data_IF_822951196189
#
_entry.id   IF_822951196189
#
_cell.length_a   1.000
_cell.length_b   1.000
_cell.length_c   1.000
_cell.angle_alpha   90.00
_cell.angle_beta   90.00
_cell.angle_gamma   90.00
#
_symmetry.space_group_name_H-M   'P 1'
#
loop_
_entity.id
_entity.type
_entity.pdbx_description
1 polymer ?
#
# COMPACT_ATOMS: atom_id res chain seq x y z
N UNK A 1 33.61 -56.77 38.83
CA UNK A 1 34.09 -56.45 39.94
C UNK A 1 34.02 -55.58 41.04
N UNK A 2 34.21 -55.48 42.33
CA UNK A 2 34.17 -55.37 43.38
C UNK A 2 32.52 -54.33 43.73
N UNK A 3 32.34 -54.99 44.92
CA UNK A 3 31.25 -53.56 45.96
C UNK A 3 32.04 -52.53 46.62
N UNK A 4 31.44 -51.42 46.41
CA UNK A 4 31.66 -51.47 48.61
C UNK A 4 30.13 -49.92 49.07
N UNK A 5 29.48 -50.56 49.91
CA UNK A 5 29.02 -49.37 50.77
C UNK A 5 28.80 -47.90 50.57
N UNK A 6 28.05 -47.04 50.81
CA UNK A 6 26.69 -46.86 51.94
C UNK A 6 27.42 -45.37 53.20
N UNK A 7 26.10 -45.05 53.58
CA UNK A 7 26.80 -44.22 55.11
C UNK A 7 26.77 -42.64 55.00
N UNK A 8 26.44 -41.53 55.68
CA UNK A 8 25.52 -41.11 56.01
C UNK A 8 25.16 -39.38 56.38
N UNK A 9 24.04 -39.43 55.51
CA UNK A 9 22.81 -39.42 56.67
C UNK A 9 22.43 -38.19 57.51
N UNK A 10 21.81 -37.67 57.78
CA UNK A 10 21.09 -36.50 58.86
C UNK A 10 21.29 -34.84 58.31
N UNK A 11 20.25 -33.92 58.92
CA UNK A 11 19.06 -34.03 58.13
C UNK A 11 18.31 -32.78 59.46
N UNK A 12 17.62 -32.63 58.58
CA UNK A 12 16.48 -31.72 59.01
C UNK A 12 16.47 -30.48 59.72
N UNK A 13 15.59 -29.08 59.09
CA UNK A 13 14.28 -29.15 59.51
C UNK A 13 14.33 -27.99 60.57
N UNK A 14 13.57 -26.70 60.71
CA UNK A 14 11.84 -26.57 59.84
C UNK A 14 11.77 -24.89 60.29
N UNK A 15 10.75 -24.01 59.55
CA UNK A 15 9.64 -23.25 59.95
C UNK A 15 10.18 -21.58 59.92
N UNK A 16 9.80 -20.95 59.34
CA UNK A 16 8.38 -20.09 59.25
C UNK A 16 7.81 -19.31 60.12
N UNK A 17 7.73 -18.29 59.28
CA UNK A 17 6.39 -17.26 59.87
C UNK A 17 7.03 -15.83 60.07
N UNK A 18 6.02 -14.49 59.89
CA UNK A 18 5.83 -13.08 60.00
C UNK A 18 6.66 -12.47 60.04
N UNK A 19 6.53 -11.16 59.99
CA UNK A 19 5.23 -10.51 59.10
C UNK A 19 5.36 -9.27 58.85
N UNK A 20 4.70 -8.42 57.98
CA UNK A 20 5.24 -7.19 57.27
C UNK A 20 5.01 -5.71 58.40
N UNK A 21 5.96 -4.82 57.86
CA UNK A 21 5.86 -2.97 57.66
C UNK A 21 6.84 -2.43 57.41
N UNK A 22 6.92 -1.50 56.72
CA UNK A 22 7.82 -0.41 56.30
C UNK A 22 8.05 0.60 57.11
N UNK A 23 8.57 2.04 57.21
CA UNK A 23 9.65 2.02 55.84
C UNK A 23 10.88 3.15 57.42
N UNK A 24 11.95 3.75 56.78
CA UNK A 24 12.27 4.81 56.59
C UNK A 24 13.65 4.82 56.77
N UNK A 25 14.61 6.33 56.14
CA UNK A 25 15.82 6.85 55.84
C UNK A 25 16.87 7.04 57.06
N UNK A 26 18.22 6.89 56.74
CA UNK A 26 19.03 8.29 57.09
C UNK A 26 20.68 7.73 57.50
N UNK A 27 21.39 8.40 57.07
CA UNK A 27 22.87 8.73 57.01
C UNK A 27 23.41 8.96 55.70
N UNK A 28 24.21 9.90 55.82
CA UNK A 28 25.04 11.26 56.60
C UNK A 28 26.01 11.07 55.53
N UNK A 29 26.61 13.13 55.86
CA UNK A 29 27.12 13.54 55.08
C UNK A 29 28.64 14.23 56.12
N UNK A 30 29.76 14.33 54.95
CA UNK A 30 30.83 15.12 55.47
C UNK A 30 32.18 14.87 55.65
N UNK A 31 33.13 16.09 54.69
CA UNK A 31 35.19 15.79 54.32
C UNK A 31 35.19 15.69 53.23
N UNK A 32 35.44 17.24 52.70
CA UNK A 32 36.15 18.58 53.14
C UNK A 32 37.44 18.12 52.04
N UNK A 33 37.77 18.97 51.54
CA UNK A 33 38.99 19.52 50.69
C UNK A 33 39.00 20.50 49.33
N UNK A 34 39.67 21.33 49.57
CA UNK A 34 39.96 22.91 48.82
C UNK A 34 40.59 22.63 47.70
N UNK A 35 40.64 23.48 46.29
CA UNK A 35 41.47 24.70 45.87
C UNK A 35 40.63 25.53 45.36
N UNK A 36 40.69 26.26 44.91
CA UNK A 36 40.71 27.53 44.26
C UNK A 36 41.05 27.77 43.18
N UNK A 37 40.24 28.28 41.97
CA UNK A 37 40.84 28.64 40.67
C UNK A 37 40.08 29.67 39.60
N UNK A 38 39.88 30.77 40.07
CA UNK A 38 39.14 31.73 38.98
C UNK A 38 39.61 31.94 37.75
N UNK A 39 38.20 32.24 36.90
CA UNK A 39 38.26 32.99 35.52
C UNK A 39 39.07 33.30 35.08
N UNK A 40 39.62 33.22 34.08
CA UNK A 40 39.71 33.98 32.66
C UNK A 40 39.10 33.88 31.45
N UNK A 41 38.44 34.64 30.96
CA UNK A 41 37.90 35.38 29.84
C UNK A 41 38.56 34.45 28.68
N UNK A 42 37.50 33.99 27.65
CA UNK A 42 37.51 33.49 26.45
C UNK A 42 36.04 33.88 25.74
N UNK A 43 36.36 34.51 25.04
CA UNK A 43 34.92 35.06 23.78
C UNK A 43 35.13 33.57 22.89
N UNK A 44 33.68 32.82 23.54
CA UNK A 44 33.31 32.42 22.23
C UNK A 44 32.38 32.91 21.27
N UNK A 45 32.94 33.36 20.13
CA UNK A 45 32.55 33.71 18.75
C UNK A 45 31.69 31.87 18.18
N UNK A 46 30.42 32.62 18.53
CA UNK A 46 29.26 31.70 18.16
C UNK A 46 29.32 31.77 16.93
N UNK A 47 30.36 30.41 16.48
CA UNK A 47 30.85 29.70 15.67
C UNK A 47 29.41 28.98 14.79
N UNK A 48 28.48 29.21 13.99
CA UNK A 48 27.60 28.64 12.79
C UNK A 48 28.57 27.11 12.19
N UNK A 49 29.46 26.62 12.91
CA UNK A 49 30.05 25.69 12.31
C UNK A 49 29.66 24.19 12.69
N UNK A 50 29.05 24.50 13.36
CA UNK A 50 28.31 22.96 13.67
C UNK A 50 27.39 21.63 13.08
N UNK A 51 27.13 22.76 11.79
CA UNK A 51 26.14 21.96 10.95
C UNK A 51 26.78 21.22 9.86
N UNK A 52 28.36 20.97 9.82
CA UNK A 52 28.87 20.62 8.85
C UNK A 52 29.56 19.24 8.92
N UNK A 53 29.70 19.28 10.17
CA UNK A 53 29.78 17.73 10.71
C UNK A 53 29.12 16.33 11.35
N UNK A 54 27.98 16.58 10.67
CA UNK A 54 26.67 15.74 11.18
C UNK A 54 26.55 14.78 10.03
N UNK A 55 27.75 13.38 9.94
CA UNK A 55 27.48 12.77 8.41
C UNK A 55 25.62 11.93 7.94
N UNK A 56 24.72 12.12 8.84
CA UNK A 56 23.69 11.58 8.56
C UNK A 56 22.76 12.61 7.84
N UNK A 57 23.16 14.04 8.57
CA UNK A 57 22.44 15.56 7.18
C UNK A 57 22.83 15.56 5.72
N UNK A 58 24.36 15.03 5.92
CA UNK A 58 24.80 15.34 4.49
C UNK A 58 24.38 13.95 3.62
N UNK A 59 23.82 13.01 4.35
CA UNK A 59 23.59 11.32 3.96
C UNK A 59 22.13 11.64 3.31
N UNK A 60 20.95 12.20 4.30
CA UNK A 60 19.64 13.05 4.15
C UNK A 60 19.33 13.55 2.93
N UNK A 61 20.51 14.72 3.00
CA UNK A 61 20.66 16.15 1.35
C UNK A 61 21.16 14.90 0.33
N UNK A 62 21.71 14.49 0.00
CA UNK A 62 22.02 13.65 -0.95
C UNK A 62 21.26 12.57 -1.20
N UNK A 63 20.56 11.84 -0.50
CA UNK A 63 19.21 11.52 -0.96
C UNK A 63 17.83 11.83 -1.58
N UNK A 64 18.32 13.16 -0.88
CA UNK A 64 16.91 14.27 -1.17
C UNK A 64 16.99 14.85 -2.49
N UNK A 65 18.28 15.13 -3.07
CA UNK A 65 19.16 15.88 -4.09
C UNK A 65 18.82 14.37 -5.46
N UNK A 66 19.35 13.48 -4.95
CA UNK A 66 19.06 12.49 -5.93
C UNK A 66 17.58 12.38 -5.82
N UNK A 67 16.56 11.70 -5.23
CA UNK A 67 15.28 11.89 -5.80
C UNK A 67 14.51 12.85 -6.61
N UNK A 68 14.63 14.49 -6.52
CA UNK A 68 14.84 15.15 -6.97
C UNK A 68 15.08 15.11 -8.33
N UNK A 69 17.00 14.62 -8.80
CA UNK A 69 17.00 15.15 -9.79
C UNK A 69 16.59 13.41 -11.04
N UNK A 70 15.65 12.48 -10.08
CA UNK A 70 15.00 11.19 -10.79
C UNK A 70 14.00 11.83 -11.31
N UNK A 71 13.24 12.66 -10.58
CA UNK A 71 11.71 13.33 -10.43
C UNK A 71 12.04 14.60 -12.35
N UNK A 72 13.42 15.15 -11.84
CA UNK A 72 13.63 15.77 -12.90
C UNK A 72 13.70 15.36 -14.23
N UNK A 73 14.49 14.10 -14.36
CA UNK A 73 15.23 12.98 -14.95
C UNK A 73 13.81 12.55 -15.79
N UNK A 74 13.05 12.03 -15.00
CA UNK A 74 11.40 11.40 -15.34
C UNK A 74 10.42 12.78 -16.48
N UNK A 75 10.87 13.83 -15.43
CA UNK A 75 10.23 14.89 -16.04
C UNK A 75 10.26 15.25 -17.36
N UNK A 76 11.69 15.00 -17.17
CA UNK A 76 12.37 15.80 -18.87
C UNK A 76 12.33 14.57 -20.19
N UNK A 77 12.22 13.55 -19.41
CA UNK A 77 12.39 12.64 -20.80
C UNK A 77 11.13 12.43 -21.44
N UNK A 78 9.91 12.76 -20.85
CA UNK A 78 8.51 12.66 -21.46
C UNK A 78 8.17 13.53 -22.25
N UNK A 79 8.68 14.73 -22.58
CA UNK A 79 8.69 16.01 -22.99
C UNK A 79 8.94 16.27 -24.83
N UNK A 80 9.86 15.19 -25.44
CA UNK A 80 10.28 15.28 -26.17
C UNK A 80 8.81 15.34 -27.64
N UNK A 81 7.96 14.76 -27.57
CA UNK A 81 6.69 15.29 -28.29
C UNK A 81 6.30 16.35 -28.54
N UNK A 82 6.06 17.04 -27.53
CA UNK A 82 5.65 18.30 -26.78
C UNK A 82 7.17 19.18 -27.43
N UNK A 83 8.25 19.47 -27.60
CA UNK A 83 8.57 19.90 -27.66
C UNK A 83 9.06 19.76 -29.41
N UNK A 84 9.01 19.45 -29.80
CA UNK A 84 9.34 18.42 -31.37
C UNK A 84 7.52 19.29 -32.01
N UNK A 85 6.74 19.40 -31.44
CA UNK A 85 5.22 18.95 -31.95
C UNK A 85 4.85 20.28 -31.11
N UNK A 86 3.70 20.26 -30.98
CA UNK A 86 2.55 21.02 -30.30
C UNK A 86 2.09 20.34 -28.45
N UNK A 87 1.64 21.20 -28.00
CA UNK A 87 1.19 20.25 -26.95
C UNK A 87 -0.24 20.42 -26.72
N UNK A 88 -0.53 19.39 -27.53
CA UNK A 88 -1.75 18.71 -27.77
C UNK A 88 -1.88 17.16 -26.77
N UNK A 89 -2.85 16.68 -27.17
CA UNK A 89 -3.58 15.55 -26.83
C UNK A 89 -2.81 14.44 -27.87
N UNK A 90 -2.51 13.01 -27.55
CA UNK A 90 -2.24 12.02 -28.49
C UNK A 90 -2.84 10.83 -28.36
N UNK A 91 -2.79 9.97 -29.37
CA UNK A 91 -3.60 8.76 -29.18
C UNK A 91 -4.77 8.55 -29.40
N UNK A 92 -5.96 8.17 -29.66
CA UNK A 92 -7.25 7.68 -29.60
C UNK A 92 -7.88 7.86 -28.34
N UNK A 93 -7.89 7.41 -27.86
CA UNK A 93 -8.08 6.88 -26.36
C UNK A 93 -8.36 8.18 -25.14
N UNK A 94 -7.31 8.96 -25.20
CA UNK A 94 -6.99 10.05 -23.92
C UNK A 94 -8.14 11.43 -24.28
N UNK A 95 -8.93 11.43 -25.68
CA UNK A 95 -9.56 12.56 -25.71
C UNK A 95 -10.56 12.68 -25.41
N UNK A 96 -11.50 11.18 -24.91
CA UNK A 96 -12.62 10.77 -23.95
C UNK A 96 -12.44 11.64 -22.67
N UNK A 97 -10.87 11.15 -22.46
CA UNK A 97 -10.92 11.19 -21.24
C UNK A 97 -10.30 13.01 -21.09
N UNK A 98 -10.13 12.97 -21.88
CA UNK A 98 -9.81 14.70 -21.91
C UNK A 98 -11.31 15.71 -22.08
N UNK A 99 -12.35 15.16 -22.67
CA UNK A 99 -13.59 15.71 -23.28
C UNK A 99 -14.47 15.57 -21.67
N UNK A 100 -14.32 13.99 -20.87
CA UNK A 100 -14.92 14.16 -19.40
C UNK A 100 -14.81 14.74 -18.26
N UNK A 101 -12.98 15.61 -18.44
CA UNK A 101 -12.03 15.96 -17.59
C UNK A 101 -12.63 17.69 -18.48
N UNK A 102 -12.35 18.27 -19.20
CA UNK A 102 -13.70 19.94 -19.61
C UNK A 102 -14.86 19.84 -18.75
N UNK A 103 -15.69 18.28 -19.21
CA UNK A 103 -17.17 18.82 -18.76
C UNK A 103 -16.98 18.72 -16.99
N UNK A 104 -16.15 17.74 -16.37
CA UNK A 104 -16.31 17.94 -14.66
C UNK A 104 -15.67 19.15 -14.65
N UNK A 105 -14.11 20.36 -15.33
CA UNK A 105 -14.27 21.79 -14.88
C UNK A 105 -15.19 22.43 -15.31
N UNK A 106 -16.19 22.37 -16.16
CA UNK A 106 -17.23 23.39 -16.40
C UNK A 106 -18.76 23.41 -15.55
N UNK A 107 -18.83 22.18 -15.56
CA UNK A 107 -20.17 21.84 -15.04
C UNK A 107 -20.01 21.36 -13.07
N UNK A 108 -19.09 21.14 -12.93
CA UNK A 108 -18.69 20.45 -11.47
C UNK A 108 -18.76 19.04 -11.37
N UNK A 109 -18.82 18.57 -9.92
CA UNK A 109 -19.00 17.38 -10.18
C UNK A 109 -20.00 15.99 -9.86
N UNK A 110 -21.03 16.76 -9.52
CA UNK A 110 -22.14 16.25 -9.20
C UNK A 110 -23.07 16.25 -11.18
N UNK A 111 -22.67 17.11 -11.63
CA UNK A 111 -22.88 16.88 -12.86
C UNK A 111 -22.14 16.15 -13.76
N UNK A 112 -20.87 16.12 -13.42
CA UNK A 112 -20.13 14.99 -13.93
C UNK A 112 -21.03 13.73 -13.55
N UNK A 113 -20.51 13.05 -12.44
CA UNK A 113 -21.20 12.00 -11.97
C UNK A 113 -22.64 11.58 -12.43
N UNK A 114 -23.60 12.27 -12.99
CA UNK A 114 -25.01 12.57 -13.33
C UNK A 114 -24.58 12.35 -14.63
N UNK A 115 -23.91 12.78 -15.68
CA UNK A 115 -23.70 13.24 -16.93
C UNK A 115 -24.07 11.82 -17.56
N UNK A 116 -24.94 12.13 -18.81
CA UNK A 116 -25.92 11.45 -19.67
C UNK A 116 -25.02 11.95 -20.97
N UNK A 117 -23.99 11.13 -21.74
CA UNK A 117 -23.56 12.33 -23.41
C UNK A 117 -24.75 11.19 -23.97
N UNK A 118 -25.63 12.14 -24.87
CA UNK A 118 -26.20 12.12 -26.00
C UNK A 118 -25.68 12.36 -27.49
N UNK A 119 -24.29 12.60 -27.38
CA UNK A 119 -23.89 12.94 -28.35
C UNK A 119 -22.51 11.69 -28.89
N UNK A 120 -22.63 10.79 -27.81
CA UNK A 120 -21.89 9.48 -28.26
C UNK A 120 -22.92 8.05 -28.44
N UNK A 121 -22.72 7.21 -29.48
CA UNK A 121 -23.22 6.20 -29.59
C UNK A 121 -24.94 6.40 -29.98
N UNK A 122 -25.23 7.37 -30.90
CA UNK A 122 -26.58 7.37 -31.92
C UNK A 122 -26.96 6.29 -32.04
N UNK A 123 -28.04 5.68 -31.89
CA UNK A 123 -29.26 6.71 -31.25
C UNK A 123 -29.35 6.37 -29.54
N UNK A 124 -28.59 5.66 -29.07
CA UNK A 124 -28.88 5.10 -27.23
C UNK A 124 -28.06 6.31 -26.42
N UNK A 125 -27.27 6.89 -26.71
CA UNK A 125 -26.46 7.74 -25.90
C UNK A 125 -25.96 6.94 -25.17
N UNK A 126 -24.54 7.44 -24.28
CA UNK A 126 -24.02 6.59 -23.37
C UNK A 126 -23.92 7.42 -21.84
N UNK A 127 -24.48 6.52 -20.60
CA UNK A 127 -23.77 7.05 -19.25
C UNK A 127 -22.89 7.37 -18.73
N UNK A 128 -22.08 8.18 -18.83
CA UNK A 128 -20.84 8.70 -18.53
C UNK A 128 -20.50 7.97 -17.20
N UNK A 129 -20.85 8.50 -16.38
CA UNK A 129 -20.54 8.80 -14.92
C UNK A 129 -20.87 7.36 -13.98
N UNK A 130 -21.76 6.26 -14.67
CA UNK A 130 -21.63 4.96 -14.68
C UNK A 130 -20.97 4.46 -14.96
N UNK A 131 -20.38 4.61 -16.69
CA UNK A 131 -19.76 3.92 -17.33
C UNK A 131 -18.14 3.83 -17.44
N UNK A 132 -17.55 4.70 -16.33
CA UNK A 132 -16.05 5.42 -16.32
C UNK A 132 -15.33 5.29 -14.96
N UNK A 133 -14.22 5.05 -15.17
CA UNK A 133 -13.28 5.16 -13.98
C UNK A 133 -13.21 6.94 -13.61
N UNK A 134 -13.32 7.81 -12.49
CA UNK A 134 -13.21 8.68 -12.82
C UNK A 134 -12.19 9.49 -11.89
N UNK A 135 -11.18 8.93 -11.42
CA UNK A 135 -9.60 8.74 -10.96
C UNK A 135 -8.99 9.95 -11.97
N UNK A 136 -9.05 9.07 -13.40
CA UNK A 136 -8.39 10.18 -13.72
C UNK A 136 -8.89 11.58 -14.21
N UNK A 137 -10.07 11.99 -14.14
CA UNK A 137 -10.58 13.02 -14.46
C UNK A 137 -10.49 14.06 -13.10
N UNK A 138 -10.98 13.54 -11.89
CA UNK A 138 -11.02 13.93 -10.75
C UNK A 138 -9.76 14.40 -10.31
N UNK A 139 -9.01 13.42 -10.59
CA UNK A 139 -7.61 14.34 -10.41
C UNK A 139 -7.28 15.52 -10.83
N UNK A 140 -7.17 15.85 -12.14
CA UNK A 140 -6.94 16.60 -13.66
C UNK A 140 -7.74 18.21 -12.72
N UNK A 141 -9.10 17.62 -12.69
CA UNK A 141 -9.94 18.80 -12.26
C UNK A 141 -9.88 19.49 -11.10
N UNK A 142 -8.84 18.45 -9.65
CA UNK A 142 -8.52 18.85 -8.70
C UNK A 142 -7.33 19.56 -8.85
N UNK A 143 -6.28 19.65 -9.51
CA UNK A 143 -5.34 20.02 -9.76
C UNK A 143 -5.59 21.45 -10.27
N UNK A 144 -6.06 21.75 -11.60
CA UNK A 144 -6.31 22.28 -12.32
C UNK A 144 -7.45 23.69 -10.91
N UNK A 145 -8.65 23.14 -10.30
CA UNK A 145 -9.18 24.16 -9.43
C UNK A 145 -8.50 24.45 -8.47
N UNK A 146 -7.43 23.70 -7.83
CA UNK A 146 -6.28 24.55 -6.73
C UNK A 146 -5.36 25.58 -7.35
N UNK A 147 -4.49 25.05 -8.34
CA UNK A 147 -4.12 26.29 -9.33
C UNK A 147 -4.84 27.70 -10.03
N UNK A 148 -6.23 27.25 -10.15
CA UNK A 148 -6.85 28.38 -10.42
C UNK A 148 -6.97 29.59 -8.81
N UNK A 149 -7.31 28.52 -7.60
CA UNK A 149 -7.57 29.25 -6.73
C UNK A 149 -6.48 30.07 -5.87
N UNK A 150 -4.97 29.69 -6.42
CA UNK A 150 -3.91 30.44 -6.34
C UNK A 150 -3.63 31.37 -7.35
N UNK A 151 -4.27 31.80 -8.34
CA UNK A 151 -4.24 32.63 -9.34
C UNK A 151 -3.10 32.44 -10.05
N UNK A 152 -3.17 30.84 -10.34
CA UNK A 152 -2.21 30.23 -11.69
C UNK A 152 -3.22 30.06 -12.68
N UNK A 153 -3.84 30.64 -13.66
CA UNK A 153 -4.72 30.61 -14.77
C UNK A 153 -4.03 29.67 -15.58
N UNK A 154 -4.16 28.40 -15.57
CA UNK A 154 -3.47 27.74 -16.76
C UNK A 154 -4.87 26.54 -16.88
N UNK A 155 -4.88 26.55 -18.73
CA UNK A 155 -6.21 25.97 -19.22
C UNK A 155 -6.05 24.09 -18.84
N UNK A 156 -6.88 23.79 -18.93
CA UNK A 156 -7.57 22.24 -18.23
C UNK A 156 -6.88 21.57 -19.36
N UNK A 157 -6.72 22.00 -20.63
CA UNK A 157 -5.74 21.16 -21.60
C UNK A 157 -4.56 20.61 -20.88
N UNK A 158 -3.68 21.85 -21.00
CA UNK A 158 -2.22 21.63 -20.26
C UNK A 158 -2.18 21.20 -19.32
N UNK A 159 -2.88 21.27 -17.98
CA UNK A 159 -2.83 20.06 -17.04
C UNK A 159 -3.09 18.57 -17.38
N UNK A 160 -4.03 18.32 -18.60
CA UNK A 160 -3.89 17.28 -19.30
C UNK A 160 -2.73 16.53 -19.39
N UNK A 161 -2.41 17.50 -20.67
CA UNK A 161 -0.94 16.95 -21.46
C UNK A 161 -0.12 16.93 -20.42
N UNK A 162 0.68 17.90 -19.44
CA UNK A 162 1.70 17.47 -18.28
C UNK A 162 1.14 16.66 -17.09
N UNK A 163 0.13 15.98 -16.87
CA UNK A 163 -0.24 15.15 -15.64
C UNK A 163 0.66 13.94 -15.72
N UNK A 164 0.79 13.08 -16.68
CA UNK A 164 1.16 11.73 -16.67
C UNK A 164 3.04 12.37 -16.47
N UNK A 165 4.02 13.20 -16.92
CA UNK A 165 5.26 13.64 -16.48
C UNK A 165 5.32 13.91 -14.88
N UNK A 166 3.86 14.53 -14.42
CA UNK A 166 4.25 14.70 -12.96
C UNK A 166 4.00 13.55 -11.47
N UNK A 167 3.21 13.23 -12.59
CA UNK A 167 2.96 11.37 -11.63
C UNK A 167 3.70 10.67 -12.15
N UNK A 168 4.66 10.42 -13.28
CA UNK A 168 5.77 9.67 -12.91
C UNK A 168 7.08 10.25 -12.21
N UNK A 169 7.11 11.37 -12.25
CA UNK A 169 7.68 11.71 -10.65
C UNK A 169 7.46 11.22 -8.98
N UNK A 170 5.98 11.56 -8.97
CA UNK A 170 5.26 10.49 -7.66
C UNK A 170 5.89 8.95 -8.14
N UNK A 171 5.56 8.34 -9.05
CA UNK A 171 6.08 6.64 -9.16
C UNK A 171 7.23 6.51 -8.56
N UNK A 172 8.35 7.21 -9.35
CA UNK A 172 9.98 7.30 -8.56
C UNK A 172 9.98 7.43 -6.95
N UNK A 173 9.25 8.48 -6.78
CA UNK A 173 9.56 8.17 -4.99
C UNK A 173 8.26 7.22 -4.70
N UNK A 174 7.36 6.55 -4.82
CA UNK A 174 6.80 5.92 -4.44
C UNK A 174 7.71 4.40 -4.21
N UNK A 175 8.26 4.22 -5.60
CA UNK A 175 9.46 2.87 -6.25
C UNK A 175 10.42 2.77 -5.06
N UNK A 176 10.60 4.30 -4.61
CA UNK A 176 11.66 3.91 -3.55
C UNK A 176 11.40 4.25 -2.25
N UNK A 177 10.24 4.23 -1.74
CA UNK A 177 9.72 3.60 -0.32
C UNK A 177 9.26 2.10 -0.45
N UNK A 178 8.64 1.57 -1.55
CA UNK A 178 8.77 0.17 -1.49
C UNK A 178 9.86 -0.48 -1.70
N UNK A 179 11.22 -0.24 -2.17
CA UNK A 179 12.07 -0.74 -2.48
C UNK A 179 12.86 -0.35 -1.08
N UNK A 180 13.06 0.51 0.14
CA UNK A 180 13.62 0.96 0.92
C UNK A 180 13.01 0.19 2.25
N UNK A 181 11.53 0.04 2.36
CA UNK A 181 10.77 -1.32 2.77
C UNK A 181 11.59 -2.60 2.60
N UNK A 182 12.05 -3.19 1.55
CA UNK A 182 12.36 -4.13 0.99
C UNK A 182 13.91 -4.67 1.55
N UNK A 183 14.96 -3.34 1.60
CA UNK A 183 16.18 -3.89 1.19
C UNK A 183 16.66 -2.56 2.38
N UNK A 184 17.63 -1.67 1.72
CA UNK A 184 18.26 -0.53 2.13
C UNK A 184 18.15 1.25 1.42
N UNK A 185 18.09 1.97 1.84
CA UNK A 185 18.26 3.20 0.92
C UNK A 185 19.04 3.02 -0.19
N UNK A 186 20.00 2.68 -0.33
CA UNK A 186 20.79 2.85 -1.59
C UNK A 186 19.76 1.67 -2.85
N UNK A 187 20.05 0.57 -2.49
CA UNK A 187 19.07 -0.15 -3.57
C UNK A 187 17.11 0.66 -3.73
N UNK A 188 17.01 1.38 -2.93
CA UNK A 188 15.72 2.64 -3.14
C UNK A 188 16.11 3.52 -3.84
N UNK A 189 16.78 3.98 -4.10
CA UNK A 189 17.68 5.71 -4.30
C UNK A 189 18.15 4.85 -6.11
N UNK A 190 18.42 3.65 -6.44
CA UNK A 190 18.86 3.14 -7.49
C UNK A 190 17.61 2.54 -8.47
N UNK A 191 16.27 2.12 -7.64
CA UNK A 191 15.25 1.98 -8.25
C UNK A 191 14.66 2.92 -8.57
N UNK A 192 14.32 3.97 -7.77
CA UNK A 192 13.74 5.62 -8.18
C UNK A 192 14.24 6.01 -9.66
N UNK A 193 15.75 5.82 -9.98
CA UNK A 193 16.54 6.32 -10.95
C UNK A 193 15.75 5.04 -11.84
N UNK A 194 16.25 4.22 -11.64
CA UNK A 194 15.72 2.91 -12.63
C UNK A 194 14.10 3.35 -13.45
N UNK A 195 13.57 3.83 -12.11
CA UNK A 195 11.98 3.66 -13.03
C UNK A 195 11.69 4.86 -13.77
N UNK A 196 12.44 6.39 -13.09
CA UNK A 196 11.98 7.10 -14.13
C UNK A 196 12.55 7.54 -15.45
N UNK A 197 13.26 6.70 -15.94
CA UNK A 197 14.05 6.34 -17.36
C UNK A 197 13.26 5.21 -18.01
N UNK A 198 12.68 4.06 -18.06
CA UNK A 198 12.45 2.77 -18.34
C UNK A 198 11.97 3.27 -19.27
N UNK A 199 12.09 2.75 -20.67
CA UNK A 199 11.33 2.86 -21.95
C UNK A 199 9.96 2.50 -21.93
N UNK A 200 9.64 1.17 -21.15
CA UNK A 200 8.30 0.90 -20.93
C UNK A 200 7.68 1.36 -20.43
N UNK A 201 7.51 1.96 -19.14
CA UNK A 201 7.07 2.89 -18.40
C UNK A 201 6.87 4.10 -19.02
N UNK A 202 7.69 4.97 -19.98
CA UNK A 202 7.86 5.81 -20.61
C UNK A 202 6.62 5.79 -21.65
N UNK A 203 6.65 4.86 -22.59
CA UNK A 203 5.71 4.63 -23.61
C UNK A 203 4.16 5.02 -23.42
N UNK A 204 3.71 4.35 -21.95
CA UNK A 204 2.73 4.84 -21.51
C UNK A 204 2.15 6.27 -20.53
N UNK A 205 3.15 7.08 -20.59
CA UNK A 205 3.40 8.21 -19.36
C UNK A 205 3.95 9.42 -20.33
N UNK A 206 4.01 9.18 -21.72
CA UNK A 206 4.51 10.69 -22.28
C UNK A 206 3.93 11.81 -22.39
N UNK A 207 4.10 13.05 -22.15
CA UNK A 207 3.26 14.25 -22.35
C UNK A 207 2.67 14.33 -23.36
N UNK A 208 1.51 14.51 -23.20
CA UNK A 208 0.65 14.47 -24.18
C UNK A 208 -0.13 13.09 -24.18
N UNK A 209 -0.20 11.94 -23.40
CA UNK A 209 -0.62 10.91 -23.14
C UNK A 209 -1.42 10.78 -21.99
N UNK A 210 -3.06 11.39 -21.86
CA UNK A 210 -3.72 11.70 -21.27
C UNK A 210 -4.40 9.96 -21.13
N UNK A 211 -3.72 9.16 -20.17
CA UNK A 211 -4.33 8.47 -20.08
C UNK A 211 -4.42 7.48 -18.60
N UNK A 212 -5.12 6.46 -18.27
CA UNK A 212 -5.15 6.01 -16.95
C UNK A 212 -4.10 5.59 -16.24
N UNK A 213 -2.78 5.06 -17.28
CA UNK A 213 -2.29 4.39 -16.85
C UNK A 213 -0.83 5.17 -16.28
N UNK A 214 -1.36 6.28 -16.35
CA UNK A 214 -0.19 7.08 -16.37
C UNK A 214 -0.13 7.42 -14.64
N UNK A 215 -1.48 7.43 -14.05
CA UNK A 215 -1.47 7.76 -12.46
C UNK A 215 -1.94 6.23 -12.18
N UNK A 216 -2.36 5.26 -13.21
CA UNK A 216 -2.58 4.16 -11.95
C UNK A 216 -1.43 3.66 -11.91
N UNK A 217 0.24 3.59 -12.53
CA UNK A 217 1.13 2.85 -12.24
C UNK A 217 1.98 3.64 -10.50
N UNK A 218 1.50 4.79 -10.13
CA UNK A 218 1.99 5.75 -8.99
C UNK A 218 1.15 4.74 -7.94
N UNK A 219 -0.50 4.60 -8.00
CA UNK A 219 -1.34 4.22 -7.22
C UNK A 219 -1.11 2.65 -7.12
N UNK A 220 -0.76 2.02 -7.64
CA UNK A 220 -0.61 0.36 -7.61
C UNK A 220 0.78 0.64 -7.12
N UNK A 221 2.04 0.99 -7.01
CA UNK A 221 3.33 1.03 -6.58
C UNK A 221 3.00 2.01 -4.60
N UNK A 222 2.36 2.95 -4.98
CA UNK A 222 2.24 3.24 -3.23
C UNK A 222 1.09 2.08 -2.51
N UNK A 223 0.47 1.75 -3.19
CA UNK A 223 -0.16 0.60 -2.36
C UNK A 223 0.38 -0.93 -2.24
N UNK A 224 1.16 -0.95 -2.83
CA UNK A 224 2.29 -2.01 -2.75
C UNK A 224 3.18 -1.78 -1.67
N UNK A 225 3.57 -0.61 -1.67
CA UNK A 225 4.30 -0.04 -0.47
C UNK A 225 3.67 0.07 1.08
N UNK A 226 2.46 0.75 0.79
CA UNK A 226 1.24 0.62 1.91
C UNK A 226 1.25 -1.25 2.45
N UNK A 227 0.85 -2.19 1.85
CA UNK A 227 0.57 -3.24 2.05
C UNK A 227 2.02 -3.95 2.61
N UNK A 228 3.37 -3.65 2.09
CA UNK A 228 4.30 -4.39 2.42
C UNK A 228 4.63 -3.54 4.11
N UNK A 229 4.44 -2.37 4.10
CA UNK A 229 4.36 -1.44 5.27
C UNK A 229 3.25 -2.32 6.50
N UNK A 230 2.08 -2.48 6.11
CA UNK A 230 1.11 -2.52 6.93
C UNK A 230 1.41 -4.34 7.55
N UNK A 231 1.51 -4.98 6.43
CA UNK A 231 2.04 -6.43 6.99
C UNK A 231 3.14 -6.74 7.54
N UNK A 232 4.19 -5.83 8.07
CA UNK A 232 5.83 -5.57 8.26
C UNK A 232 5.34 -4.94 10.42
N UNK A 233 4.92 -3.94 9.92
CA UNK A 233 4.33 -2.96 11.43
C UNK A 233 2.79 -4.04 11.70
N UNK A 234 2.41 -4.34 11.17
CA UNK A 234 0.92 -4.78 12.03
C UNK A 234 -0.31 -4.18 12.59
N UNK A 235 -0.22 -2.70 12.13
CA UNK A 235 -0.98 -2.33 12.42
C UNK A 235 -2.29 -1.53 11.53
N UNK A 236 -3.39 -1.10 12.32
CA UNK A 236 -4.85 -0.92 11.72
C UNK A 236 -4.89 0.19 10.67
N UNK A 237 -3.87 1.52 10.78
CA UNK A 237 -3.60 2.86 10.50
C UNK A 237 -2.82 2.68 9.12
N UNK A 238 -2.00 1.81 9.47
CA UNK A 238 -1.28 1.62 7.96
C UNK A 238 -1.93 0.74 6.75
N UNK A 239 -3.12 -0.10 7.52
CA UNK A 239 -4.33 -1.01 6.75
C UNK A 239 -5.33 0.62 6.23
N UNK A 240 -5.65 1.05 6.64
CA UNK A 240 -6.72 1.94 6.25
C UNK A 240 -6.15 2.51 5.75
N UNK A 241 -4.80 3.20 5.75
CA UNK A 241 -4.07 3.76 4.33
C UNK A 241 -4.22 3.13 3.04
N UNK A 242 -3.46 1.92 3.47
CA UNK A 242 -3.83 0.62 2.55
C UNK A 242 -5.18 0.56 1.55
N UNK A 243 -5.89 0.54 2.24
CA UNK A 243 -7.71 0.34 1.97
C UNK A 243 -8.09 2.00 1.43
N UNK A 244 -7.35 2.95 1.31
CA UNK A 244 -7.71 4.33 0.83
C UNK A 244 -6.74 4.36 -0.56
N UNK A 245 -5.15 4.11 -0.43
CA UNK A 245 -4.88 3.77 -1.38
C UNK A 245 -5.02 2.94 -3.14
N UNK A 246 -5.87 1.48 -2.14
CA UNK A 246 -6.96 0.91 -2.86
C UNK A 246 -7.70 1.58 -3.89
N UNK A 247 -8.73 2.15 -3.01
CA UNK A 247 -9.82 2.95 -3.00
C UNK A 247 -9.12 3.79 -4.45
N UNK A 248 -8.58 4.53 -3.97
CA UNK A 248 -7.83 5.52 -5.30
C UNK A 248 -7.16 4.39 -6.61
N UNK A 249 -6.90 3.73 -6.73
CA UNK A 249 -6.49 2.82 -7.68
C UNK A 249 -7.71 2.24 -7.91
N UNK A 250 -9.00 1.93 -7.22
CA UNK A 250 -10.06 0.99 -8.13
C UNK A 250 -10.96 2.58 -8.86
N UNK A 251 -10.68 3.57 -8.64
CA UNK A 251 -11.62 4.53 -8.89
C UNK A 251 -10.68 5.00 -10.39
N UNK A 252 -9.09 5.07 -10.19
CA UNK A 252 -8.10 5.39 -11.57
C UNK A 252 -8.29 4.67 -12.70
N UNK A 253 -8.29 3.03 -12.30
CA UNK A 253 -7.93 1.82 -13.09
C UNK A 253 -8.66 0.41 -12.82
N UNK A 254 -9.10 -0.14 -13.93
CA UNK A 254 -9.68 -1.57 -14.15
C UNK A 254 -8.21 -2.60 -13.49
N UNK A 255 -7.27 -2.23 -13.27
CA UNK A 255 -5.84 -3.27 -12.72
C UNK A 255 -5.79 -3.55 -11.42
N UNK A 256 -7.04 -2.71 -10.96
CA UNK A 256 -7.38 -3.10 -9.75
C UNK A 256 -7.81 -4.38 -9.12
N UNK A 257 -8.14 -5.08 -9.76
CA UNK A 257 -8.42 -6.77 -10.60
C UNK A 257 -6.95 -7.25 -9.93
N UNK A 258 -6.28 -7.11 -10.42
CA UNK A 258 -4.38 -7.17 -10.50
C UNK A 258 -4.01 -7.04 -8.89
N UNK A 259 -4.54 -6.20 -7.98
CA UNK A 259 -3.92 -6.03 -6.55
C UNK A 259 -5.08 -7.25 -5.73
N UNK A 260 -6.06 -7.02 -6.07
CA UNK A 260 -7.07 -7.58 -5.51
C UNK A 260 -6.74 -9.48 -5.22
N UNK A 261 -5.82 -9.73 -6.31
CA UNK A 261 -5.90 -11.36 -6.74
C UNK A 261 -4.27 -11.32 -6.22
N UNK A 262 -3.23 -10.24 -6.06
CA UNK A 262 -1.84 -10.64 -5.96
C UNK A 262 -1.55 -10.50 -4.22
N UNK A 263 -2.49 -9.92 -3.32
CA UNK A 263 -2.83 -10.12 -1.96
C UNK A 263 -2.87 -10.96 -1.20
N UNK A 264 -4.20 -11.54 -1.38
CA UNK A 264 -4.65 -12.63 -1.90
C UNK A 264 -3.43 -14.11 -1.66
N UNK A 265 -2.76 -14.25 -3.13
CA UNK A 265 -2.14 -14.72 -3.20
C UNK A 265 -1.12 -14.79 -2.56
N UNK A 266 -0.48 -13.37 -1.91
CA UNK A 266 0.51 -13.46 -1.23
C UNK A 266 0.32 -13.80 0.43
N UNK A 267 -0.50 -13.50 0.71
CA UNK A 267 -1.27 -14.05 2.29
C UNK A 267 -1.46 -15.96 2.28
N UNK A 268 -1.98 -16.51 0.85
CA UNK A 268 -2.08 -17.69 0.63
C UNK A 268 -0.46 -18.81 1.06
N UNK A 269 0.18 -17.97 0.34
CA UNK A 269 2.00 -18.60 0.32
C UNK A 269 2.29 -18.13 1.44
N UNK A 270 1.87 -17.12 2.53
CA UNK A 270 2.29 -17.46 3.62
C UNK A 270 2.06 -18.20 4.53
N UNK A 271 0.67 -18.77 4.31
CA UNK A 271 0.41 -19.56 4.75
C UNK A 271 0.60 -21.01 4.28
N UNK A 272 1.30 -21.37 3.61
CA UNK A 272 1.51 -22.73 2.80
C UNK A 272 3.02 -22.38 3.81
N UNK A 273 3.62 -21.79 3.45
CA UNK A 273 4.90 -21.36 3.96
C UNK A 273 5.17 -21.74 5.69
N UNK A 274 4.00 -21.62 6.33
CA UNK A 274 3.88 -22.06 8.07
C UNK A 274 4.26 -20.43 8.53
N UNK A 275 4.70 -19.36 7.45
CA UNK A 275 4.55 -18.12 8.40
C UNK A 275 3.66 -16.80 8.52
N UNK A 276 2.66 -17.64 9.01
CA UNK A 276 1.54 -17.59 10.04
C UNK A 276 1.89 -16.26 10.98
N UNK A 277 1.18 -15.17 11.30
CA UNK A 277 1.51 -14.11 12.04
C UNK A 277 -0.18 -13.19 12.56
N UNK A 278 0.04 -13.12 13.57
CA UNK A 278 -1.55 -11.98 14.20
C UNK A 278 -1.14 -10.86 13.27
N UNK A 279 -0.10 -10.25 12.91
CA UNK A 279 -0.04 -9.22 12.00
C UNK A 279 -0.36 -9.22 10.73
N UNK A 280 -0.47 -10.50 9.90
CA UNK A 280 -0.92 -10.46 8.62
C UNK A 280 -2.60 -11.01 8.85
N UNK A 281 -3.02 -11.68 9.78
CA UNK A 281 -4.23 -11.31 10.50
C UNK A 281 -4.94 -10.50 10.32
N UNK A 282 -4.36 -9.28 11.26
CA UNK A 282 -4.74 -7.87 10.86
C UNK A 282 -4.97 -6.90 9.60
N UNK A 283 -4.07 -7.10 9.15
CA UNK A 283 -3.96 -6.32 7.99
C UNK A 283 -4.34 -6.81 6.56
N UNK A 284 -4.64 -8.31 6.75
CA UNK A 284 -5.56 -9.14 6.01
C UNK A 284 -7.09 -8.99 6.02
N UNK A 285 -7.57 -8.96 6.93
CA UNK A 285 -8.66 -9.27 7.36
C UNK A 285 -9.02 -7.39 7.33
N UNK A 286 -8.54 -7.01 7.91
CA UNK A 286 -9.10 -4.92 7.67
C UNK A 286 -9.12 -4.64 6.18
N UNK A 287 -7.76 -4.77 5.59
CA UNK A 287 -7.55 -4.93 4.30
C UNK A 287 -8.65 -5.27 3.35
N UNK A 288 -8.96 -6.62 3.25
CA UNK A 288 -10.49 -7.03 2.54
C UNK A 288 -11.58 -6.01 2.70
N UNK A 289 -12.13 -6.00 4.67
CA UNK A 289 -13.41 -5.12 4.86
C UNK A 289 -13.41 -4.35 4.09
N UNK A 290 -12.86 -3.64 4.65
CA UNK A 290 -12.68 -2.16 4.41
C UNK A 290 -12.33 -1.58 2.60
N UNK A 291 -11.53 -2.24 2.06
CA UNK A 291 -10.99 -2.53 0.90
C UNK A 291 -12.06 -2.57 -0.12
N UNK A 292 -13.22 -3.69 0.34
CA UNK A 292 -14.51 -4.35 -0.36
C UNK A 292 -15.32 -3.46 0.01
N UNK A 293 -15.93 -2.72 0.81
CA UNK A 293 -16.57 -1.72 1.09
C UNK A 293 -16.65 -0.48 0.16
N UNK A 294 -15.03 -0.30 0.13
CA UNK A 294 -15.09 1.32 -0.62
C UNK A 294 -14.72 1.06 -1.88
N UNK A 295 -14.51 -0.46 -2.54
CA UNK A 295 -14.53 -0.56 -3.83
C UNK A 295 -15.58 -0.25 -4.47
N UNK A 296 -16.94 -0.87 -3.85
CA UNK A 296 -18.60 -0.94 -3.90
C UNK A 296 -19.07 0.42 -4.26
N UNK A 297 -18.14 1.82 -4.05
CA UNK A 297 -18.73 3.03 -4.24
C UNK A 297 -18.40 3.53 -5.43
N UNK A 298 -17.38 3.03 -6.52
CA UNK A 298 -17.73 3.58 -7.36
C UNK A 298 -18.85 3.17 -8.32
N UNK A 299 -19.56 3.27 -9.31
CA UNK A 299 -20.49 3.06 -10.16
C UNK A 299 -20.02 2.44 -10.74
N UNK A 300 -19.42 2.65 -11.77
CA UNK A 300 -18.57 1.49 -12.83
C UNK A 300 -18.43 -0.28 -12.08
N UNK A 301 -18.29 -0.15 -11.18
CA UNK A 301 -17.54 -1.11 -10.17
C UNK A 301 -19.29 -1.86 -9.72
N UNK A 302 -19.62 -1.25 -8.57
CA UNK A 302 -20.83 -1.45 -8.30
C UNK A 302 -20.95 -2.99 -7.39
N UNK A 303 -21.81 -3.77 -7.81
CA UNK A 303 -21.18 -5.04 -7.16
C UNK A 303 -20.78 -6.05 -7.64
N UNK A 304 -19.75 -5.73 -9.19
CA UNK A 304 -18.33 -6.46 -9.23
C UNK A 304 -17.95 -7.57 -8.56
N UNK A 305 -17.37 -6.87 -7.17
CA UNK A 305 -16.63 -7.42 -6.20
C UNK A 305 -17.43 -8.88 -5.69
N UNK A 306 -18.72 -8.72 -5.53
CA UNK A 306 -19.52 -10.23 -5.10
C UNK A 306 -19.97 -10.76 -6.22
N UNK A 307 -20.02 -10.63 -7.36
CA UNK A 307 -20.90 -11.47 -8.43
C UNK A 307 -19.94 -11.89 -9.28
N UNK A 308 -18.53 -11.47 -9.48
CA UNK A 308 -17.88 -11.89 -10.30
C UNK A 308 -16.66 -12.87 -9.76
N UNK A 309 -16.15 -13.57 -10.77
CA UNK A 309 -15.44 -14.56 -9.89
C UNK A 309 -13.87 -13.95 -10.07
N UNK A 310 -13.58 -12.82 -10.60
CA UNK A 310 -12.55 -12.29 -10.64
C UNK A 310 -12.09 -11.97 -8.98
N UNK A 311 -13.36 -11.84 -8.09
CA UNK A 311 -12.57 -11.52 -7.18
C UNK A 311 -12.88 -12.36 -6.03
N UNK A 312 -13.37 -13.56 -6.43
CA UNK A 312 -13.47 -14.61 -5.55
C UNK A 312 -12.45 -15.61 -4.69
N UNK A 313 -11.03 -14.99 -5.47
CA UNK A 313 -9.51 -15.51 -4.43
C UNK A 313 -9.86 -14.72 -3.14
N UNK A 314 -9.87 -13.24 -3.15
CA UNK A 314 -10.16 -12.72 -2.11
C UNK A 314 -10.71 -13.09 -0.82
N UNK A 315 -12.20 -13.36 -1.56
CA UNK A 315 -12.97 -14.22 -0.52
C UNK A 315 -12.98 -15.26 0.12
N UNK A 316 -12.19 -16.49 -0.41
CA UNK A 316 -11.82 -17.39 -0.14
C UNK A 316 -10.55 -17.85 0.78
N UNK A 317 -9.34 -16.80 0.19
CA UNK A 317 -8.33 -16.12 1.28
C UNK A 317 -8.73 -15.83 2.68
N UNK A 318 -10.21 -15.00 2.75
CA UNK A 318 -10.77 -14.11 3.82
C UNK A 318 -10.89 -15.31 4.75
N UNK A 319 -11.92 -16.45 4.12
CA UNK A 319 -12.81 -17.36 5.09
C UNK A 319 -11.60 -17.85 5.44
N UNK A 320 -10.56 -18.88 4.21
CA UNK A 320 -9.49 -19.09 4.62
C UNK A 320 -8.46 -19.04 6.11
N UNK A 321 -7.99 -18.24 6.10
CA UNK A 321 -7.40 -17.21 7.28
C UNK A 321 -8.35 -17.28 8.44
N UNK A 322 -10.00 -16.75 8.65
CA UNK A 322 -10.51 -16.83 9.68
C UNK A 322 -10.50 -18.33 10.34
N UNK A 323 -10.82 -19.18 9.68
CA UNK A 323 -11.20 -20.57 9.85
C UNK A 323 -9.48 -21.05 10.59
N UNK A 324 -7.96 -20.56 10.14
CA UNK A 324 -6.85 -20.78 10.14
C UNK A 324 -6.39 -20.11 11.33
N UNK A 325 -6.75 -19.02 11.67
CA UNK A 325 -6.90 -18.07 13.26
C UNK A 325 -7.76 -18.36 14.39
N UNK A 326 -8.84 -19.08 14.27
CA UNK A 326 -9.72 -20.03 15.16
C UNK A 326 -9.02 -21.62 15.31
N UNK A 327 -8.30 -22.11 14.44
CA UNK A 327 -8.12 -22.82 14.33
C UNK A 327 -6.96 -22.99 15.32
N UNK A 328 -5.62 -22.40 15.15
CA UNK A 328 -4.60 -21.44 15.41
C UNK A 328 -5.09 -20.94 17.00
N UNK A 329 -6.01 -20.32 17.52
CA UNK A 329 -6.35 -20.07 18.70
C UNK A 329 -6.22 -21.03 19.69
N UNK A 330 -7.57 -22.53 18.72
CA UNK A 330 -7.77 -23.38 19.97
C UNK A 330 -6.52 -24.22 19.74
N UNK A 331 -5.32 -24.08 19.76
CA UNK A 331 -4.16 -24.50 19.99
C UNK A 331 -3.69 -24.11 21.25
N UNK A 332 -3.88 -23.00 21.64
CA UNK A 332 -3.27 -22.70 23.10
C UNK A 332 -4.23 -22.75 24.13
N UNK A 333 -5.12 -23.76 23.64
CA UNK A 333 -6.33 -24.43 24.55
C UNK A 333 -6.26 -25.94 25.23
N UNK A 334 -5.48 -26.29 23.80
CA UNK A 334 -5.30 -27.99 23.79
C UNK A 334 -4.36 -28.53 24.01
N UNK A 335 -4.00 -30.07 24.06
CA UNK A 335 -2.80 -30.62 23.95
C UNK A 335 -2.18 -30.97 22.77
N UNK A 336 -0.75 -30.78 22.66
CA UNK A 336 -0.02 -30.93 21.12
C UNK A 336 -0.43 -32.06 20.70
N UNK A 337 -0.82 -33.38 21.09
CA UNK A 337 -0.75 -34.33 19.90
C UNK A 337 -1.93 -33.91 19.05
N UNK A 338 -3.30 -34.25 20.23
CA UNK A 338 -4.58 -34.09 19.47
C UNK A 338 -4.73 -33.09 18.27
N UNK A 339 -4.00 -31.51 19.02
CA UNK A 339 -4.18 -30.75 18.12
C UNK A 339 -3.18 -30.78 16.49
N UNK A 340 -2.36 -31.67 16.49
CA UNK A 340 -1.88 -31.40 14.97
C UNK A 340 -2.47 -32.10 13.94
N UNK A 341 -3.08 -32.94 14.75
CA UNK A 341 -3.75 -34.04 13.72
C UNK A 341 -5.33 -33.32 13.59
N UNK A 342 -6.03 -32.10 14.34
CA UNK A 342 -6.91 -31.57 14.00
C UNK A 342 -6.81 -30.43 12.92
N UNK A 343 -5.99 -29.64 13.61
CA UNK A 343 -5.18 -28.50 12.77
C UNK A 343 -5.16 -28.71 11.10
N UNK A 344 -4.30 -29.54 10.98
CA UNK A 344 -4.00 -30.14 9.40
C UNK A 344 -5.33 -30.79 9.23
N UNK A 345 -5.94 -31.82 9.37
CA UNK A 345 -7.66 -31.92 8.71
C UNK A 345 -8.53 -30.95 8.99
N UNK A 346 -8.59 -29.67 9.79
CA UNK A 346 -9.52 -28.26 9.74
C UNK A 346 -9.15 -27.42 8.46
N UNK A 347 -7.80 -27.59 8.80
CA UNK A 347 -7.40 -26.36 7.34
C UNK A 347 -8.12 -26.84 6.47
N UNK A 348 -7.26 -28.05 6.33
CA UNK A 348 -7.85 -28.82 4.97
C UNK A 348 -9.20 -28.81 4.79
N UNK A 349 -9.50 -29.20 5.65
CA UNK A 349 -11.18 -29.00 4.86
C UNK A 349 -11.74 -27.79 5.20
N UNK A 350 -11.71 -26.57 5.89
CA UNK A 350 -12.11 -25.78 5.55
C UNK A 350 -11.39 -25.23 4.35
N UNK A 351 -9.99 -25.46 3.47
CA UNK A 351 -9.83 -24.79 2.00
C UNK A 351 -10.70 -25.51 0.75
N UNK A 352 -11.00 -27.29 1.37
CA UNK A 352 -11.51 -28.03 0.12
C UNK A 352 -13.64 -27.10 0.66
N UNK A 353 -13.95 -26.67 1.45
CA UNK A 353 -15.53 -26.62 1.46
C UNK A 353 -15.38 -24.92 0.73
N UNK A 354 -14.34 -24.05 1.22
CA UNK A 354 -14.00 -22.98 0.08
C UNK A 354 -14.00 -23.24 -0.94
N UNK A 355 -13.25 -24.15 -1.19
CA UNK A 355 -13.01 -24.04 -3.07
C UNK A 355 -14.63 -24.62 -3.90
N UNK A 356 -15.07 -25.96 -3.04
CA UNK A 356 -16.37 -26.58 -3.66
C UNK A 356 -17.41 -25.55 -3.45
N UNK A 357 -17.37 -24.47 -2.58
CA UNK A 357 -18.32 -23.57 -2.41
C UNK A 357 -18.10 -22.41 -3.57
N UNK A 358 -16.85 -22.13 -4.17
CA UNK A 358 -17.12 -21.20 -4.81
C UNK A 358 -17.14 -21.89 -6.59
N UNK A 359 -16.65 -22.98 -6.62
CA UNK A 359 -17.08 -24.08 -7.97
C UNK A 359 -18.55 -23.98 -7.87
N UNK A 360 -19.33 -24.35 -6.96
CA UNK A 360 -20.69 -24.49 -6.89
C UNK A 360 -21.85 -23.36 -7.56
N UNK A 361 -21.38 -22.41 -6.83
CA UNK A 361 -21.95 -20.90 -6.59
C UNK A 361 -21.28 -20.26 -8.47
N UNK A 362 -20.24 -20.48 -8.59
CA UNK A 362 -19.76 -20.11 -10.19
C UNK A 362 -20.86 -20.89 -11.37
N UNK A 363 -20.82 -22.00 -11.09
CA UNK A 363 -21.65 -23.75 -11.63
C UNK A 363 -23.30 -23.21 -11.85
N UNK A 364 -23.85 -23.09 -10.78
CA UNK A 364 -25.57 -22.48 -10.45
C UNK A 364 -25.45 -21.16 -10.97
N UNK A 365 -24.22 -20.32 -11.42
CA UNK A 365 -24.74 -18.86 -12.13
C UNK A 365 -24.94 -17.98 -11.11
N UNK A 366 -25.17 -18.18 -9.54
CA UNK A 366 -25.28 -17.09 -8.96
C UNK A 366 -23.69 -15.75 -8.82
N UNK A 367 -22.46 -16.60 -9.09
CA UNK A 367 -21.36 -15.93 -9.60
C UNK A 367 -21.33 -15.92 -11.27
N UNK A 368 -21.25 -14.62 -11.58
CA UNK A 368 -20.69 -14.34 -13.28
C UNK A 368 -18.96 -15.09 -13.47
N UNK A 369 -19.01 -15.90 -14.55
CA UNK A 369 -17.76 -16.01 -14.96
C UNK A 369 -16.81 -15.13 -15.02
N UNK A 370 -15.95 -15.73 -15.59
CA UNK A 370 -14.46 -14.43 -15.80
C UNK A 370 -15.20 -13.68 -16.94
N UNK A 371 -15.05 -12.44 -17.13
CA UNK A 371 -14.94 -11.59 -18.51
C UNK A 371 -14.25 -12.35 -19.61
N UNK A 372 -14.67 -11.92 -20.58
CA UNK A 372 -13.71 -12.83 -21.94
C UNK A 372 -12.25 -12.10 -21.70
N UNK A 373 -12.19 -11.03 -21.18
CA UNK A 373 -10.59 -9.91 -21.87
C UNK A 373 -9.99 -10.59 -20.65
N UNK A 374 -10.10 -11.18 -19.12
CA UNK A 374 -9.57 -11.94 -18.43
C UNK A 374 -9.12 -13.58 -18.63
N UNK A 375 -10.28 -13.91 -19.11
CA UNK A 375 -10.67 -15.24 -19.74
C UNK A 375 -9.09 -14.99 -20.85
N UNK A 376 -9.12 -14.53 -21.71
CA UNK A 376 -8.37 -14.29 -22.82
C UNK A 376 -6.66 -14.39 -22.73
N UNK A 377 -6.59 -13.82 -21.53
CA UNK A 377 -4.69 -14.22 -20.52
C UNK A 377 -4.72 -15.48 -20.19
N UNK A 378 -5.59 -16.77 -20.35
CA UNK A 378 -5.53 -17.29 -19.71
C UNK A 378 -5.75 -18.83 -20.80
N UNK A 379 -6.78 -18.34 -22.10
CA UNK A 379 -6.80 -18.89 -23.38
C UNK A 379 -6.61 -18.37 -23.94
N UNK A 380 -5.46 -18.20 -25.03
CA UNK A 380 -5.27 -17.51 -25.91
C UNK A 380 -5.49 -17.18 -27.44
N UNK A 381 -6.32 -19.09 -27.59
CA UNK A 381 -7.03 -19.02 -28.48
C UNK A 381 -8.34 -18.33 -29.20
#
# INVERSE_FOLDING_TARGET
MAEHAALDNKHKAATANSGASSPALSSGRSGSGSSAGSSSSGSSVVGLSGGLSQPAGWQSLLSFTILFLAWLAGFSSRLFAVIRFESIIHEFDPWFNYRSTHHLASHGFYEFLNWFDERAWYPLGRIVGGTVYPGLMVTAGLIHWILNMLNITVHIRDVCVFLAPVFSGLTSISTFLLTRELWNQGAGLLAACFIAIVPGYISRSVAGSFDNEGIAIFALQFTYYLWVKSVKTGSVFWTICCCLSYFYMVSAWGGYVFIINLIPLHVFVLLLMQRYSKRVYIAYSTFYIVGLILSMQIPFVGFQPIRTSEHMAAAGVFALLQAYAFLQYLRDKLTKQEFQTLFFLGVSLAAGIVFLTVIYLTYTGYIAPWSGRFYSLWDTG
#
